data_IF_634604903306
#
_entry.id   IF_634604903306
#
_cell.length_a   1.000
_cell.length_b   1.000
_cell.length_c   1.000
_cell.angle_alpha   90.00
_cell.angle_beta   90.00
_cell.angle_gamma   90.00
#
_symmetry.space_group_name_H-M   'P 1'
#
loop_
_entity.id
_entity.type
_entity.pdbx_description
1 polymer ?
#
# COMPACT_ATOMS: atom_id res chain seq x y z
N UNK A 1 4.68 20.02 -7.01
CA UNK A 1 4.24 18.55 -6.26
C UNK A 1 2.61 19.35 -6.19
N UNK A 2 1.79 19.88 -6.43
CA UNK A 2 0.09 20.32 -6.56
C UNK A 2 0.10 19.35 -7.76
N UNK A 3 0.54 19.16 -8.74
CA UNK A 3 0.28 18.23 -9.97
C UNK A 3 0.34 16.39 -9.40
N UNK A 4 1.17 16.62 -8.42
CA UNK A 4 1.07 15.36 -7.69
C UNK A 4 0.23 14.53 -6.75
N UNK A 5 -0.19 15.59 -6.21
CA UNK A 5 -1.64 15.70 -5.62
C UNK A 5 -2.49 15.51 -5.98
N UNK A 6 -2.58 16.62 -6.97
CA UNK A 6 -3.88 16.42 -7.60
C UNK A 6 -4.34 15.32 -8.63
N UNK A 7 -2.97 14.60 -8.66
CA UNK A 7 -3.22 13.15 -9.41
C UNK A 7 -3.37 11.88 -8.39
N UNK A 8 -2.71 11.76 -7.46
CA UNK A 8 -3.25 10.98 -6.36
C UNK A 8 -4.56 11.50 -5.71
N UNK A 9 -5.20 12.24 -6.03
CA UNK A 9 -6.94 12.37 -5.44
C UNK A 9 -8.18 12.05 -6.60
N UNK A 10 -7.60 11.62 -7.70
CA UNK A 10 -8.25 11.13 -8.81
C UNK A 10 -7.66 9.58 -8.88
N UNK A 11 -7.03 9.47 -7.78
CA UNK A 11 -6.83 7.86 -7.86
C UNK A 11 -7.99 7.36 -6.77
N UNK A 12 -8.56 7.79 -5.81
CA UNK A 12 -9.46 7.53 -5.09
C UNK A 12 -10.51 7.05 -5.85
N UNK A 13 -11.30 7.92 -6.66
CA UNK A 13 -12.34 7.48 -7.75
C UNK A 13 -12.15 6.34 -8.58
N UNK A 14 -10.67 6.23 -9.09
CA UNK A 14 -10.08 5.45 -10.42
C UNK A 14 -9.45 3.83 -9.80
N UNK A 15 -9.18 3.92 -8.49
CA UNK A 15 -8.37 2.63 -8.19
C UNK A 15 -9.34 3.02 -6.37
N UNK A 16 -10.81 2.38 -6.59
CA UNK A 16 -11.15 2.10 -5.48
C UNK A 16 -10.74 1.03 -4.39
N UNK A 17 -10.19 0.38 -4.57
CA UNK A 17 -9.43 -0.83 -3.55
C UNK A 17 -7.93 0.03 -2.95
N UNK A 18 -7.58 0.80 -3.17
CA UNK A 18 -6.85 1.78 -2.93
C UNK A 18 -7.25 2.73 -1.32
N UNK A 19 -8.53 3.02 -1.64
CA UNK A 19 -9.47 4.07 -0.24
C UNK A 19 -10.16 2.31 0.06
N UNK A 20 -10.26 1.30 -0.17
CA UNK A 20 -10.64 0.43 1.17
C UNK A 20 -9.56 -0.04 1.70
N UNK A 21 -8.20 0.23 1.54
CA UNK A 21 -6.82 -0.10 1.97
C UNK A 21 -6.61 0.68 3.41
N UNK A 22 -7.45 1.87 2.93
CA UNK A 22 -6.89 2.96 4.09
C UNK A 22 -8.44 2.63 4.75
N UNK A 23 -9.47 2.42 4.53
CA UNK A 23 -10.29 2.55 5.15
C UNK A 23 -10.57 1.21 6.58
N UNK A 24 -9.96 -0.10 5.91
CA UNK A 24 -9.80 -1.11 6.65
C UNK A 24 -8.69 -0.93 7.53
N UNK A 25 -7.92 -0.73 7.00
CA UNK A 25 -5.88 -0.47 8.21
C UNK A 25 -5.84 0.87 8.49
N UNK A 26 -6.28 1.69 8.34
CA UNK A 26 -6.15 3.43 8.34
C UNK A 26 -5.08 4.25 7.65
N UNK A 27 -4.29 4.55 8.05
CA UNK A 27 -3.00 5.17 7.24
C UNK A 27 -2.28 4.83 6.14
N UNK A 28 -2.23 4.91 5.28
CA UNK A 28 -1.71 4.34 3.98
C UNK A 28 -0.84 4.87 3.09
N UNK A 29 0.08 4.42 2.50
CA UNK A 29 1.00 5.36 1.96
C UNK A 29 0.88 5.29 0.16
N UNK A 30 0.79 6.24 -0.71
CA UNK A 30 0.00 5.99 -2.32
C UNK A 30 1.41 7.09 -2.78
N UNK A 31 1.74 5.82 -3.85
CA UNK A 31 3.26 6.70 -4.53
C UNK A 31 3.16 5.30 -6.30
N UNK A 32 3.38 6.64 -6.93
CA UNK A 32 3.55 5.96 -8.05
C UNK A 32 5.27 5.90 -8.47
N UNK A 33 5.95 4.74 -9.08
CA UNK A 33 6.85 4.40 -9.16
C UNK A 33 7.49 5.23 -10.61
N UNK A 34 8.27 5.58 -11.03
CA UNK A 34 8.47 6.47 -12.07
C UNK A 34 7.76 7.72 -12.51
N UNK A 35 6.70 8.68 -11.74
CA UNK A 35 6.10 9.52 -11.60
C UNK A 35 6.95 10.83 -12.88
N UNK A 36 6.27 11.02 -14.03
CA UNK A 36 7.10 12.18 -14.17
C UNK A 36 8.87 11.69 -15.31
N UNK A 37 8.95 10.66 -15.19
CA UNK A 37 9.42 10.24 -16.43
C UNK A 37 8.94 9.33 -18.03
N UNK A 38 9.59 9.42 -18.62
CA UNK A 38 8.74 8.54 -19.95
C UNK A 38 7.56 8.75 -20.00
N UNK A 39 6.88 8.04 -21.31
CA UNK A 39 5.44 7.58 -21.23
C UNK A 39 4.77 6.59 -21.63
N UNK A 40 5.53 5.30 -20.47
CA UNK A 40 5.02 4.07 -20.48
C UNK A 40 3.62 3.96 -19.72
N UNK A 41 2.99 3.12 -19.60
CA UNK A 41 2.39 2.61 -18.43
C UNK A 41 3.09 2.70 -16.49
N UNK A 42 2.50 3.10 -15.75
CA UNK A 42 2.98 3.83 -13.99
C UNK A 42 2.79 2.46 -13.63
N UNK A 43 3.37 2.47 -12.43
CA UNK A 43 2.69 1.19 -12.01
C UNK A 43 2.81 2.21 -10.40
N UNK A 44 1.18 2.38 -9.90
CA UNK A 44 0.59 2.34 -8.74
C UNK A 44 0.98 1.61 -8.05
N UNK A 45 1.01 2.08 -6.46
CA UNK A 45 1.04 1.11 -5.68
C UNK A 45 0.10 2.19 -4.39
N UNK A 46 -0.17 1.17 -3.75
CA UNK A 46 -0.53 1.51 -2.04
C UNK A 46 -0.06 0.45 -1.01
N UNK A 47 0.67 0.91 -0.16
CA UNK A 47 1.10 -0.11 0.95
C UNK A 47 0.41 0.38 2.01
N UNK A 48 0.40 -0.40 3.16
CA UNK A 48 0.35 -0.50 4.47
C UNK A 48 0.53 -1.10 5.52
N UNK A 49 0.43 -0.76 6.68
CA UNK A 49 1.58 -1.47 7.65
C UNK A 49 0.50 -1.59 8.73
N UNK A 50 0.36 -2.99 8.83
CA UNK A 50 -1.01 -3.51 10.49
C UNK A 50 -0.34 -4.68 11.08
N UNK A 51 -0.98 -5.08 12.15
CA UNK A 51 -0.75 -6.11 12.91
C UNK A 51 0.53 -5.96 14.00
N UNK A 52 1.50 -4.94 13.60
CA UNK A 52 2.72 -4.62 13.84
C UNK A 52 3.55 -5.79 13.31
N UNK A 53 3.67 -6.32 12.21
CA UNK A 53 4.15 -6.98 11.51
C UNK A 53 4.16 -7.19 9.93
N UNK A 54 2.80 -6.47 9.36
CA UNK A 54 2.12 -7.31 8.34
C UNK A 54 2.78 -5.66 7.11
N UNK A 55 2.99 -6.30 6.12
CA UNK A 55 2.80 -5.14 5.10
C UNK A 55 2.05 -6.03 4.06
N UNK A 56 1.00 -4.93 2.80
CA UNK A 56 0.40 -5.26 2.35
C UNK A 56 0.67 -4.01 1.39
N UNK A 57 0.96 -4.63 0.05
CA UNK A 57 0.69 -3.69 -1.13
C UNK A 57 0.15 -4.24 -2.31
N UNK A 58 -0.51 -2.90 -2.34
CA UNK A 58 -1.46 -3.30 -3.75
C UNK A 58 -0.78 -2.52 -4.85
N UNK A 59 -0.95 -2.98 -5.79
CA UNK A 59 -0.11 -2.52 -7.06
C UNK A 59 -0.94 -2.72 -8.60
N UNK A 60 -1.41 -1.81 -9.00
CA UNK A 60 -1.74 -1.51 -10.67
C UNK A 60 -1.17 -1.01 -11.22
N UNK A 61 -1.21 -0.92 -13.03
CA UNK A 61 -0.61 -0.76 -13.92
C UNK A 61 -1.87 0.80 -14.17
N UNK A 62 -1.18 1.69 -14.24
CA UNK A 62 -1.81 3.07 -14.69
C UNK A 62 -0.85 4.14 -15.70
N UNK A 63 -2.42 4.65 -16.77
CA UNK A 63 -1.56 5.55 -17.30
C UNK A 63 -2.24 7.17 -16.56
N UNK A 64 -1.18 7.84 -16.71
CA UNK A 64 -1.23 9.33 -15.97
C UNK A 64 -1.23 10.41 -17.03
N UNK A 65 -2.10 11.13 -16.98
CA UNK A 65 -2.49 12.10 -18.11
C UNK A 65 -1.93 13.68 -17.34
N UNK A 66 -1.13 13.68 -17.53
CA UNK A 66 -0.10 14.70 -16.50
C UNK A 66 -0.55 16.28 -17.28
N UNK A 67 -1.68 16.27 -18.00
CA UNK A 67 -2.03 17.67 -18.50
C UNK A 67 -3.43 17.96 -17.88
N UNK A 68 -3.85 17.33 -17.51
CA UNK A 68 -5.29 17.20 -17.00
C UNK A 68 -4.89 16.45 -15.14
N UNK A 69 -4.21 16.00 -14.58
CA UNK A 69 -3.79 15.54 -13.45
C UNK A 69 -4.83 14.41 -12.90
N UNK A 70 -4.81 13.38 -14.12
CA UNK A 70 -5.92 12.38 -13.64
C UNK A 70 -5.04 10.70 -13.86
N UNK A 71 -5.47 9.93 -13.70
CA UNK A 71 -4.90 8.29 -13.45
C UNK A 71 -6.24 7.87 -14.47
N UNK A 72 -5.87 6.50 -15.21
CA UNK A 72 -6.89 5.42 -15.62
C UNK A 72 -5.72 4.05 -15.25
N UNK A 73 -6.75 3.29 -14.79
CA UNK A 73 -6.24 2.14 -14.84
C UNK A 73 -5.92 1.35 -16.29
N UNK A 74 -5.57 0.76 -16.04
CA UNK A 74 -4.48 -0.80 -17.43
C UNK A 74 -4.78 -1.99 -16.99
N UNK A 75 -4.80 -2.53 -15.84
CA UNK A 75 -4.89 -3.85 -15.69
C UNK A 75 -5.39 -3.78 -14.28
N UNK A 76 -5.67 -5.11 -13.56
CA UNK A 76 -6.65 -5.31 -12.18
C UNK A 76 -6.04 -5.28 -11.29
N UNK A 77 -5.71 -4.49 -10.01
CA UNK A 77 -5.07 -4.65 -8.97
C UNK A 77 -3.99 -5.92 -8.80
N UNK A 78 -2.83 -6.36 -8.14
CA UNK A 78 -2.81 -7.46 -7.49
C UNK A 78 -2.19 -6.59 -5.83
N UNK A 79 -2.18 -7.81 -5.38
CA UNK A 79 -1.67 -7.47 -3.61
C UNK A 79 -0.87 -8.87 -3.59
N UNK A 80 0.08 -7.87 -2.50
CA UNK A 80 1.22 -9.09 -2.06
C UNK A 80 1.25 -8.92 -0.12
N UNK A 81 0.63 -9.59 0.36
CA UNK A 81 0.80 -9.80 1.31
C UNK A 81 2.16 -10.31 1.86
N UNK A 82 2.65 -9.52 3.16
CA UNK A 82 4.72 -10.26 3.66
C UNK A 82 4.65 -9.49 4.99
N UNK A 83 4.95 -10.63 5.68
CA UNK A 83 5.31 -11.08 7.44
C UNK A 83 6.23 -10.58 7.51
N UNK A 84 6.72 -9.80 8.71
CA UNK A 84 8.50 -9.65 9.41
C UNK A 84 8.26 -10.73 9.78
N UNK A 85 9.53 -11.03 9.82
CA UNK A 85 10.10 -12.23 11.02
C UNK A 85 11.00 -11.70 12.29
N UNK A 86 12.03 -10.98 11.58
CA UNK A 86 12.87 -10.14 12.00
C UNK A 86 13.20 -8.82 11.85
N UNK A 87 13.39 -7.90 12.64
CA UNK A 87 13.70 -6.45 12.51
C UNK A 87 14.91 -6.41 12.91
N UNK A 88 16.33 -5.82 12.31
CA UNK A 88 17.47 -5.57 12.86
C UNK A 88 17.92 -4.09 12.55
N UNK A 89 18.15 -3.18 13.83
CA UNK A 89 18.42 -2.15 14.22
C UNK A 89 19.81 -2.03 13.83
N UNK A 90 20.43 -1.15 12.65
CA UNK A 90 21.99 -0.75 12.90
C UNK A 90 22.45 0.80 13.13
N UNK A 91 23.57 -0.05 13.84
CA UNK A 91 24.47 1.61 14.73
C UNK A 91 23.73 2.82 13.71
N UNK A 92 23.90 2.85 12.72
CA UNK A 92 23.51 4.25 12.20
C UNK A 92 21.74 4.49 12.01
N UNK A 93 20.97 3.88 12.40
CA UNK A 93 19.56 4.09 13.11
C UNK A 93 19.05 3.26 11.66
N UNK A 94 19.58 2.92 10.57
CA UNK A 94 18.78 2.01 9.58
C UNK A 94 18.07 0.85 10.08
N UNK A 95 17.09 0.16 9.62
CA UNK A 95 16.34 -0.92 9.96
C UNK A 95 17.25 -2.10 8.55
N UNK A 96 16.97 -3.88 9.14
CA UNK A 96 17.14 -4.68 7.91
C UNK A 96 15.95 -5.60 8.54
N UNK A 97 15.05 -5.55 7.54
CA UNK A 97 13.92 -6.77 7.59
C UNK A 97 13.85 -8.25 7.06
N UNK A 98 14.05 -9.12 8.07
CA UNK A 98 13.96 -10.38 7.42
C UNK A 98 12.27 -10.83 7.22
N UNK A 99 12.20 -11.36 6.36
CA UNK A 99 10.54 -11.59 6.60
C UNK A 99 10.34 -12.96 6.03
N UNK A 100 9.34 -13.26 6.70
CA UNK A 100 8.70 -14.69 6.88
C UNK A 100 8.54 -15.34 5.27
N UNK A 101 9.48 -16.51 5.43
CA UNK A 101 9.53 -17.31 3.75
C UNK A 101 8.24 -17.46 3.02
N UNK A 102 6.88 -17.24 3.89
CA UNK A 102 5.17 -16.92 3.81
C UNK A 102 4.83 -15.82 3.24
N UNK A 103 5.08 -15.87 1.51
CA UNK A 103 4.64 -14.84 1.14
C UNK A 103 3.38 -15.30 0.51
N UNK A 104 2.59 -13.97 0.44
CA UNK A 104 1.37 -14.32 -0.12
C UNK A 104 0.54 -13.36 -1.28
N UNK A 105 0.43 -13.35 -2.82
CA UNK A 105 0.07 -12.91 -3.61
C UNK A 105 -1.21 -13.43 -4.01
N UNK A 106 -2.17 -12.45 -4.03
CA UNK A 106 -3.86 -12.31 -4.45
C UNK A 106 -3.73 -11.52 -5.33
N UNK A 107 -5.26 -11.60 -6.02
CA UNK A 107 -6.13 -10.98 -6.93
C UNK A 107 -7.13 -10.33 -6.40
N UNK A 108 -7.43 -9.56 -7.38
CA UNK A 108 -8.93 -8.52 -6.86
C UNK A 108 -10.12 -8.90 -5.92
N UNK A 109 -10.70 -10.29 -6.50
CA UNK A 109 -11.43 -11.00 -6.56
C UNK A 109 -11.60 -11.41 -5.04
N UNK A 110 -10.17 -12.04 -4.47
CA UNK A 110 -9.61 -12.45 -3.47
C UNK A 110 -9.64 -11.41 -2.03
N UNK A 111 -9.04 -9.86 -2.58
CA UNK A 111 -9.27 -9.15 -1.84
C UNK A 111 -10.64 -8.36 -1.78
N UNK A 112 -11.55 -8.42 -2.53
CA UNK A 112 -13.02 -7.77 -2.63
C UNK A 112 -13.72 -9.17 -1.05
N UNK A 113 -13.26 -10.60 -0.96
CA UNK A 113 -13.23 -11.39 -0.22
C UNK A 113 -13.39 -10.71 1.10
N UNK A 114 -11.58 -10.47 1.39
CA UNK A 114 -11.04 -9.94 2.51
C UNK A 114 -11.66 -8.68 3.25
N UNK A 115 -11.83 -7.46 2.33
CA UNK A 115 -12.45 -6.27 2.66
C UNK A 115 -14.00 -6.61 3.27
N UNK A 116 -14.99 -7.14 2.43
CA UNK A 116 -16.17 -7.65 2.69
C UNK A 116 -16.27 -8.03 4.01
N UNK A 117 -15.30 -9.00 4.31
CA UNK A 117 -14.68 -10.05 5.72
C UNK A 117 -14.61 -8.62 6.76
N UNK A 118 -14.21 -7.44 6.51
CA UNK A 118 -13.73 -6.62 7.32
C UNK A 118 -12.25 -7.02 7.91
N UNK A 119 -11.29 -7.76 6.82
CA UNK A 119 -10.03 -7.74 6.94
C UNK A 119 -9.84 -9.21 7.25
N UNK A 120 -10.49 -10.39 7.16
CA UNK A 120 -10.22 -11.81 7.91
C UNK A 120 -9.64 -12.69 6.10
N UNK A 121 -8.45 -12.80 6.35
CA UNK A 121 -7.64 -13.22 5.12
C UNK A 121 -7.48 -14.86 5.32
N UNK A 122 -8.26 -15.42 6.38
CA UNK A 122 -8.25 -16.69 6.41
C UNK A 122 -9.11 -17.41 5.52
N UNK A 123 -10.59 -16.65 5.03
CA UNK A 123 -11.43 -16.85 3.93
C UNK A 123 -10.72 -16.78 2.65
N UNK A 124 -9.68 -16.40 2.40
CA UNK A 124 -8.34 -16.65 1.36
C UNK A 124 -7.59 -17.53 1.42
N UNK A 125 -7.47 -18.19 2.80
CA UNK A 125 -6.34 -19.21 3.25
C UNK A 125 -5.63 -19.08 3.78
N UNK A 126 -5.18 -17.89 4.03
CA UNK A 126 -4.15 -16.77 4.75
C UNK A 126 -4.15 -16.77 6.13
N UNK A 127 -3.58 -17.38 7.05
CA UNK A 127 -3.69 -17.39 8.50
C UNK A 127 -2.50 -16.33 8.79
N UNK A 128 -3.16 -15.14 9.57
CA UNK A 128 -2.30 -14.51 10.36
C UNK A 128 -1.61 -14.92 11.96
N UNK A 129 -0.53 -14.60 11.62
CA UNK A 129 0.00 -14.60 12.73
C UNK A 129 -0.31 -13.55 13.75
N UNK A 130 -0.61 -13.25 15.27
CA UNK A 130 -0.89 -11.92 15.77
C UNK A 130 0.40 -11.19 16.37
N UNK A 131 1.40 -12.12 16.04
CA UNK A 131 2.42 -11.77 17.64
C UNK A 131 3.24 -10.61 16.50
N UNK A 132 3.44 -9.44 17.11
CA UNK A 132 4.10 -8.46 16.38
C UNK A 132 5.57 -8.59 16.58
N UNK A 133 6.12 -7.80 15.58
CA UNK A 133 7.56 -8.01 15.60
C UNK A 133 8.61 -6.54 16.27
N UNK A 134 9.28 -6.90 17.31
CA UNK A 134 10.00 -5.80 17.77
C UNK A 134 10.49 -4.99 16.72
N UNK A 135 10.78 -3.72 17.01
CA UNK A 135 11.25 -2.76 16.01
C UNK A 135 10.29 -2.24 14.41
N UNK A 136 8.52 -3.05 14.75
CA UNK A 136 8.18 -3.09 13.48
C UNK A 136 7.74 -1.43 13.37
N UNK A 137 7.47 -0.49 14.52
CA UNK A 137 7.03 0.85 14.69
C UNK A 137 8.51 1.94 13.61
N UNK A 138 9.85 1.12 13.98
CA UNK A 138 10.66 1.86 13.75
C UNK A 138 10.77 1.25 12.07
N UNK A 139 11.04 0.17 11.49
CA UNK A 139 10.83 -0.11 10.23
C UNK A 139 9.67 0.62 9.15
N UNK A 140 8.70 0.73 9.65
CA UNK A 140 7.41 1.53 8.98
C UNK A 140 8.01 3.04 9.09
N UNK A 141 8.78 3.60 10.31
CA UNK A 141 8.97 5.16 9.84
C UNK A 141 10.01 5.23 8.98
N UNK A 142 11.10 4.25 8.88
CA UNK A 142 12.06 4.77 8.17
C UNK A 142 11.06 4.08 6.25
N UNK A 143 10.86 3.27 6.15
CA UNK A 143 9.64 3.44 5.09
C UNK A 143 8.93 4.25 4.59
N UNK A 144 8.02 5.08 5.18
CA UNK A 144 7.55 6.31 4.86
C UNK A 144 8.29 7.44 5.24
N UNK A 145 9.79 7.55 5.57
CA UNK A 145 10.64 8.69 5.19
C UNK A 145 10.35 8.89 3.76
N UNK A 146 10.59 8.93 2.95
CA UNK A 146 11.01 8.91 1.32
C UNK A 146 9.54 9.52 0.87
N UNK A 147 8.43 8.91 1.63
CA UNK A 147 7.20 9.14 1.22
C UNK A 147 6.44 10.98 1.25
N UNK A 148 5.60 10.97 0.28
CA UNK A 148 4.58 12.06 0.29
C UNK A 148 3.63 11.67 1.13
N UNK A 149 3.11 12.27 1.99
CA UNK A 149 1.88 11.43 3.05
C UNK A 149 0.57 12.27 2.30
N UNK A 150 -0.40 11.17 1.63
CA UNK A 150 -1.30 12.03 1.20
C UNK A 150 -2.26 10.45 1.55
N UNK A 151 -3.61 11.40 2.08
CA UNK A 151 -4.99 10.55 2.49
C UNK A 151 -5.94 10.33 1.29
N UNK A 152 -6.33 9.92 0.64
CA UNK A 152 -7.46 9.24 -0.48
C UNK A 152 -9.03 9.43 0.32
N UNK A 153 -9.03 8.94 1.68
CA UNK A 153 -9.98 8.96 2.29
C UNK A 153 -10.55 10.39 2.50
N UNK A 154 -11.63 10.93 2.60
CA UNK A 154 -11.53 12.42 2.47
C UNK A 154 -11.88 12.38 4.50
N UNK A 155 -10.39 13.19 4.69
CA UNK A 155 -10.93 13.14 6.06
C UNK A 155 -11.63 14.64 6.23
N UNK A 156 -13.55 13.80 6.78
CA UNK A 156 -13.52 14.78 7.43
C UNK A 156 -13.62 16.31 7.93
N UNK A 157 -13.38 17.60 6.97
CA UNK A 157 -12.80 18.78 7.57
C UNK A 157 -13.98 18.83 8.42
N UNK A 158 -13.23 18.43 10.18
CA UNK A 158 -13.83 18.98 11.18
C UNK A 158 -13.51 20.58 11.42
#
# INVERSE_FOLDING_TARGET
MPDYVATHESAAITIPTAVQIEELYGDADHFITEFGFDRKPKLWNTEVFFGGRYTLTMQVKVKVNYSANTIAMVDEPKFHLIGADTIRVYPDGRTGTRYSGDEHWFSLAEWETVYESGGDYSLIGIAIDPVPVVNFDLDVANKRRPRVPISLTSKSRE
#
